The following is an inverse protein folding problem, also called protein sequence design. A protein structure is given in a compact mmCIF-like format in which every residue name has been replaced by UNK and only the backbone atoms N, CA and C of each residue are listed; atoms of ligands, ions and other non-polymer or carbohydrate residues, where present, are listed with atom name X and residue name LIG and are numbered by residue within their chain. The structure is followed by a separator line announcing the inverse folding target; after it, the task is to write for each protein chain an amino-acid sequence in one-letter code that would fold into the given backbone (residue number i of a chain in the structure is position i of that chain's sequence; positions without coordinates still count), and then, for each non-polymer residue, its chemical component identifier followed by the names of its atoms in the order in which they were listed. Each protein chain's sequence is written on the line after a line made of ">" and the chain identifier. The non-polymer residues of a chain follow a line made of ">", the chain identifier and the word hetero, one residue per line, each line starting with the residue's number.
data_IF_465561609271
#
_entry.id   IF_465561609271
#
_cell.length_a   1.000
_cell.length_b   1.000
_cell.length_c   1.000
_cell.angle_alpha   90.00
_cell.angle_beta   90.00
_cell.angle_gamma   90.00
#
_symmetry.space_group_name_H-M   'P 1'
#
loop_
_entity.id
_entity.type
_entity.pdbx_description
1 polymer ?
#
# COMPACT_ATOMS: atom_id res chain seq x y z
N UNK A 1 3.12 0.76 -39.39
CA UNK A 1 4.19 1.02 -39.84
C UNK A 1 5.15 -0.16 -40.73
N UNK A 2 6.04 -0.01 -42.01
CA UNK A 2 6.69 -0.77 -42.62
C UNK A 2 7.81 -0.69 -42.28
N UNK A 3 9.11 -1.85 -42.21
CA UNK A 3 10.44 -1.63 -41.49
C UNK A 3 11.12 -2.33 -43.06
N UNK A 4 11.82 -1.94 -43.21
CA UNK A 4 12.64 -2.29 -44.54
C UNK A 4 14.12 -2.72 -44.13
N UNK A 5 14.31 -3.55 -43.25
CA UNK A 5 16.28 -3.91 -42.97
C UNK A 5 16.88 -3.53 -43.55
N UNK A 6 16.74 -4.21 -44.30
CA UNK A 6 17.95 -4.24 -45.79
C UNK A 6 18.24 -2.90 -46.42
N UNK A 7 17.10 -1.80 -46.38
CA UNK A 7 17.57 -0.53 -47.18
C UNK A 7 17.62 0.70 -46.37
N UNK A 8 17.21 -0.12 -44.66
CA UNK A 8 17.42 0.93 -43.50
C UNK A 8 16.38 1.60 -43.88
N UNK A 9 15.42 1.77 -44.34
CA UNK A 9 14.11 2.74 -44.40
C UNK A 9 13.11 2.36 -43.70
N UNK A 10 12.38 3.33 -43.04
CA UNK A 10 11.30 2.87 -42.52
C UNK A 10 10.34 4.03 -42.63
N UNK A 11 8.54 3.54 -43.02
CA UNK A 11 7.86 4.41 -42.69
C UNK A 11 7.12 4.19 -41.44
N UNK A 12 7.42 4.97 -40.49
CA UNK A 12 6.46 5.24 -38.90
C UNK A 12 5.38 6.08 -39.36
N UNK A 13 4.18 5.72 -38.65
CA UNK A 13 3.04 6.66 -37.79
C UNK A 13 2.72 5.72 -36.41
N UNK A 14 2.84 7.31 -35.36
CA UNK A 14 2.84 6.78 -34.13
C UNK A 14 1.51 6.57 -34.12
N UNK A 15 0.60 6.21 -34.38
CA UNK A 15 -0.85 6.57 -34.59
C UNK A 15 -0.99 5.09 -34.45
N UNK A 16 -2.35 4.78 -32.95
CA UNK A 16 -1.67 3.45 -32.17
C UNK A 16 -3.14 2.32 -33.44
N UNK A 17 -3.17 2.10 -34.18
CA UNK A 17 -4.48 1.38 -34.51
C UNK A 17 -4.86 0.25 -33.29
N UNK A 18 -6.23 -0.29 -33.00
CA UNK A 18 -6.59 -0.85 -31.93
C UNK A 18 -7.54 -1.89 -33.34
N UNK A 19 -7.29 -2.95 -33.28
CA UNK A 19 -8.27 -4.53 -33.19
C UNK A 19 -8.59 -5.18 -32.81
N UNK A 20 -10.23 -5.44 -32.85
CA UNK A 20 -10.52 -6.34 -31.86
C UNK A 20 -11.45 -7.36 -32.17
N UNK A 21 -11.27 -8.39 -31.89
CA UNK A 21 -12.17 -9.75 -31.95
C UNK A 21 -12.42 -10.28 -31.16
N UNK A 22 -13.71 -10.69 -31.42
CA UNK A 22 -14.37 -11.60 -30.24
C UNK A 22 -14.62 -13.18 -30.54
N UNK A 23 -13.87 -13.82 -29.66
CA UNK A 23 -13.71 -15.44 -29.78
C UNK A 23 -15.25 -15.65 -29.07
N UNK A 24 -16.40 -16.85 -29.90
CA UNK A 24 -16.86 -17.17 -29.03
C UNK A 24 -17.14 -18.88 -28.88
N UNK A 25 -16.54 -19.82 -28.15
CA UNK A 25 -16.47 -21.09 -27.82
C UNK A 25 -17.45 -21.78 -26.69
N UNK A 26 -18.16 -22.72 -27.05
CA UNK A 26 -18.90 -23.21 -26.20
C UNK A 26 -18.54 -24.83 -26.14
N UNK A 27 -17.58 -25.51 -24.80
CA UNK A 27 -17.28 -26.10 -24.54
C UNK A 27 -18.08 -27.72 -24.79
N UNK A 28 -19.41 -27.64 -24.81
CA UNK A 28 -20.02 -29.08 -24.71
C UNK A 28 -20.63 -29.06 -26.16
N UNK A 29 -20.51 -28.23 -27.36
CA UNK A 29 -20.89 -28.48 -28.53
C UNK A 29 -19.86 -28.50 -29.25
N UNK A 30 -18.51 -27.74 -29.01
CA UNK A 30 -17.35 -27.50 -29.67
C UNK A 30 -15.96 -28.36 -29.67
N UNK A 31 -16.70 -28.79 -28.17
CA UNK A 31 -15.13 -29.59 -27.72
C UNK A 31 -14.33 -28.85 -27.08
N UNK A 32 -13.24 -29.29 -27.26
CA UNK A 32 -11.82 -28.67 -26.20
C UNK A 32 -11.22 -27.00 -26.89
N UNK A 33 -10.61 -26.11 -25.95
CA UNK A 33 -10.31 -25.01 -26.86
C UNK A 33 -9.48 -25.45 -27.87
N UNK A 34 -9.34 -24.67 -29.17
CA UNK A 34 -8.33 -25.39 -29.73
C UNK A 34 -7.81 -23.92 -30.70
N UNK A 35 -7.06 -23.09 -29.79
CA UNK A 35 -6.44 -21.60 -29.76
C UNK A 35 -6.50 -21.63 -31.98
N UNK A 36 -5.80 -22.84 -32.26
CA UNK A 36 -4.73 -22.33 -33.48
C UNK A 36 -6.17 -22.05 -34.38
N UNK A 37 -7.46 -22.91 -34.61
CA UNK A 37 -8.56 -22.56 -35.16
C UNK A 37 -9.28 -21.38 -35.23
N UNK A 38 -9.25 -20.65 -34.22
CA UNK A 38 -10.14 -19.46 -34.05
C UNK A 38 -9.00 -18.30 -34.84
N UNK A 39 -7.50 -18.34 -34.79
CA UNK A 39 -6.68 -17.42 -35.58
C UNK A 39 -6.40 -17.43 -36.64
N UNK A 40 -6.67 -18.72 -37.55
CA UNK A 40 -6.15 -19.16 -39.06
C UNK A 40 -6.04 -17.95 -39.86
N UNK A 41 -7.58 -17.01 -39.67
CA UNK A 41 -7.81 -16.17 -40.46
C UNK A 41 -7.16 -15.04 -39.98
N UNK A 42 -6.27 -14.59 -38.69
CA UNK A 42 -5.96 -13.54 -38.33
C UNK A 42 -4.40 -13.31 -38.97
N UNK A 43 -3.69 -12.37 -39.85
CA UNK A 43 -2.79 -12.24 -40.23
C UNK A 43 -2.19 -11.03 -39.21
N UNK A 44 -1.26 -11.80 -38.63
CA UNK A 44 -0.62 -10.70 -37.30
C UNK A 44 0.96 -10.30 -38.86
N UNK A 45 0.98 -8.67 -38.38
CA UNK A 45 2.05 -7.95 -38.95
C UNK A 45 2.50 -7.83 -37.89
N UNK A 46 4.00 -8.76 -37.31
CA UNK A 46 4.59 -8.54 -36.43
C UNK A 46 5.52 -7.14 -36.36
N UNK A 47 5.98 -6.65 -37.71
CA UNK A 47 6.63 -5.34 -37.58
C UNK A 47 6.00 -4.07 -37.58
N UNK A 48 4.89 -4.55 -37.08
CA UNK A 48 3.67 -3.54 -36.44
C UNK A 48 2.85 -3.37 -35.42
N UNK A 49 3.39 -4.72 -34.99
CA UNK A 49 2.62 -4.93 -33.75
C UNK A 49 3.07 -4.70 -32.75
N UNK A 50 2.78 -3.72 -31.94
CA UNK A 50 3.34 -3.32 -30.41
C UNK A 50 2.61 -3.87 -28.93
N UNK A 51 1.32 -4.55 -29.17
CA UNK A 51 1.14 -5.43 -28.06
C UNK A 51 -0.31 -6.41 -28.66
N UNK A 52 -0.73 -6.93 -28.10
CA UNK A 52 -1.43 -8.12 -28.24
C UNK A 52 -2.49 -8.11 -26.40
N UNK A 53 -3.53 -7.98 -26.20
CA UNK A 53 -4.56 -8.36 -25.04
C UNK A 53 -5.31 -9.25 -25.34
N UNK A 54 -5.37 -10.39 -24.64
CA UNK A 54 -6.52 -11.61 -24.16
C UNK A 54 -7.10 -11.28 -22.87
N UNK A 55 -8.62 -10.77 -23.77
CA UNK A 55 -9.11 -10.49 -22.32
C UNK A 55 -10.49 -11.30 -22.27
N UNK A 56 -10.61 -12.37 -20.84
CA UNK A 56 -12.18 -12.72 -20.54
C UNK A 56 -11.91 -12.94 -19.25
N UNK A 57 -13.26 -13.54 -18.97
CA UNK A 57 -13.96 -13.53 -17.53
C UNK A 57 -14.23 -14.43 -16.89
N UNK A 58 -13.08 -15.43 -15.91
CA UNK A 58 -13.70 -16.68 -15.14
C UNK A 58 -14.37 -16.66 -13.96
N UNK A 59 -16.01 -17.13 -13.73
CA UNK A 59 -16.51 -17.34 -12.63
C UNK A 59 -15.74 -18.57 -11.86
N UNK A 60 -15.45 -18.46 -10.72
CA UNK A 60 -15.43 -19.48 -9.59
C UNK A 60 -15.64 -19.59 -8.41
N UNK A 61 -16.46 -20.66 -7.41
CA UNK A 61 -16.29 -20.49 -6.18
C UNK A 61 -15.45 -20.98 -5.48
N UNK A 62 -14.89 -20.38 -4.52
CA UNK A 62 -13.89 -20.40 -3.45
C UNK A 62 -14.92 -21.21 -2.49
N UNK A 63 -14.67 -22.50 -1.89
CA UNK A 63 -15.11 -23.29 -0.65
C UNK A 63 -13.91 -23.43 0.17
N UNK A 64 -13.95 -22.39 1.44
CA UNK A 64 -13.01 -22.55 2.43
C UNK A 64 -12.59 -23.98 2.82
N UNK A 65 -11.63 -24.28 2.78
CA UNK A 65 -11.33 -25.77 3.04
C UNK A 65 -10.89 -25.80 4.45
N UNK A 66 -10.52 -24.54 4.80
CA UNK A 66 -9.91 -24.30 6.49
C UNK A 66 -10.44 -23.92 7.45
N UNK A 67 -11.36 -24.24 8.15
CA UNK A 67 -12.66 -23.66 9.52
C UNK A 67 -13.93 -24.29 9.39
N UNK A 68 -14.87 -23.49 10.18
CA UNK A 68 -16.06 -23.95 9.58
C UNK A 68 -16.61 -23.67 8.87
N UNK A 69 -17.42 -24.41 8.13
CA UNK A 69 -18.64 -24.38 6.67
C UNK A 69 -19.07 -23.03 7.12
N UNK A 70 -18.22 -22.30 6.75
CA UNK A 70 -19.30 -20.50 6.11
C UNK A 70 -19.67 -20.99 4.64
N UNK A 71 -20.38 -19.53 4.51
CA UNK A 71 -21.14 -20.00 2.76
C UNK A 71 -20.29 -19.89 1.93
N UNK A 72 -20.41 -19.86 0.51
CA UNK A 72 -19.49 -20.01 -0.37
C UNK A 72 -19.06 -18.34 -0.66
N UNK A 73 -17.99 -18.46 -0.88
CA UNK A 73 -17.50 -17.01 -1.65
C UNK A 73 -17.22 -16.69 -3.64
N UNK A 74 -18.07 -16.54 -4.25
CA UNK A 74 -17.93 -16.19 -5.14
C UNK A 74 -17.09 -15.24 -6.30
N UNK A 75 -15.78 -15.21 -7.28
CA UNK A 75 -15.53 -14.11 -7.51
C UNK A 75 -15.59 -14.76 -8.95
N UNK A 76 -15.59 -13.71 -9.88
CA UNK A 76 -15.00 -13.15 -10.87
C UNK A 76 -13.79 -12.76 -11.32
N UNK A 77 -12.74 -13.65 -11.79
CA UNK A 77 -11.60 -13.03 -12.21
C UNK A 77 -11.89 -12.68 -13.84
N UNK A 78 -11.11 -11.35 -14.05
CA UNK A 78 -11.40 -10.64 -14.85
C UNK A 78 -9.64 -10.66 -15.69
N UNK A 79 -9.44 -11.86 -16.52
CA UNK A 79 -8.09 -12.25 -16.87
C UNK A 79 -7.40 -11.39 -17.77
N UNK A 80 -6.43 -10.86 -18.18
CA UNK A 80 -5.84 -9.86 -19.15
C UNK A 80 -4.43 -10.71 -19.68
N UNK A 81 -3.81 -11.74 -20.57
CA UNK A 81 -2.94 -12.04 -20.99
C UNK A 81 -2.10 -10.58 -22.20
N UNK A 82 -1.38 -10.38 -21.58
CA UNK A 82 -0.45 -9.01 -22.25
C UNK A 82 0.80 -9.82 -22.78
N UNK A 83 1.00 -9.56 -24.27
CA UNK A 83 2.41 -9.88 -25.40
C UNK A 83 2.37 -8.43 -26.00
N UNK A 84 3.61 -7.88 -25.20
CA UNK A 84 4.56 -6.72 -24.73
C UNK A 84 5.08 -7.16 -26.11
N UNK A 85 4.85 -6.25 -27.06
CA UNK A 85 6.27 -6.06 -28.57
C UNK A 85 6.49 -4.71 -28.48
N UNK A 86 7.02 -3.57 -27.73
CA UNK A 86 6.84 -2.29 -27.98
C UNK A 86 8.43 -2.33 -28.01
N UNK A 87 9.33 -2.86 -27.81
CA UNK A 87 11.18 -2.79 -27.56
C UNK A 87 11.23 -3.24 -28.65
N UNK A 88 10.31 -4.26 -29.85
CA UNK A 88 10.77 -4.35 -31.31
C UNK A 88 12.25 -5.60 -31.11
N UNK A 89 12.38 -5.75 -29.93
CA UNK A 89 13.77 -6.21 -29.90
C UNK A 89 14.27 -8.30 -30.61
N UNK A 90 12.65 -8.38 -30.42
CA UNK A 90 12.68 -9.96 -31.65
C UNK A 90 12.08 -10.82 -30.41
N UNK A 91 12.15 -10.36 -29.02
CA UNK A 91 11.76 -10.94 -27.59
C UNK A 91 10.37 -10.69 -27.34
N UNK A 92 9.11 -11.04 -27.31
CA UNK A 92 7.95 -10.53 -26.95
C UNK A 92 7.52 -11.17 -25.03
N UNK A 93 7.32 -10.09 -24.52
CA UNK A 93 7.42 -10.26 -22.84
C UNK A 93 5.63 -10.90 -22.86
N UNK A 94 5.19 -11.91 -22.21
CA UNK A 94 4.14 -12.38 -22.01
C UNK A 94 4.14 -12.39 -20.45
N UNK A 95 2.94 -11.62 -20.32
CA UNK A 95 2.27 -11.24 -18.67
C UNK A 95 0.93 -11.40 -18.52
N UNK A 96 0.19 -12.41 -17.90
CA UNK A 96 -0.97 -12.68 -16.87
C UNK A 96 -1.59 -11.81 -16.22
N UNK A 97 -2.36 -11.61 -16.17
CA UNK A 97 -3.03 -10.86 -15.34
C UNK A 97 -4.64 -11.13 -14.52
N UNK A 98 -4.58 -11.09 -13.64
CA UNK A 98 -5.95 -11.93 -13.12
C UNK A 98 -6.79 -11.14 -11.89
N UNK A 99 -7.39 -9.89 -11.95
CA UNK A 99 -7.73 -8.96 -11.05
C UNK A 99 -9.32 -9.90 -10.31
N UNK A 100 -8.81 -9.90 -8.94
CA UNK A 100 -10.31 -11.13 -8.61
C UNK A 100 -11.45 -9.74 -8.34
N UNK A 101 -12.81 -9.91 -8.68
CA UNK A 101 -13.86 -9.19 -8.06
C UNK A 101 -14.69 -10.15 -7.45
N UNK A 102 -14.67 -10.14 -6.38
CA UNK A 102 -16.02 -10.72 -5.76
C UNK A 102 -17.80 -10.42 -5.46
N UNK A 103 -18.18 -11.54 -6.51
CA UNK A 103 -19.87 -11.37 -6.69
C UNK A 103 -20.66 -12.13 -5.41
N UNK A 104 -21.61 -11.66 -5.35
CA UNK A 104 -22.64 -12.00 -4.61
C UNK A 104 -23.04 -13.18 -4.90
N UNK A 105 -23.04 -14.51 -3.89
CA UNK A 105 -23.83 -15.59 -4.40
C UNK A 105 -25.08 -15.72 -4.33
N UNK A 106 -26.10 -15.95 -5.47
CA UNK A 106 -27.58 -16.37 -4.98
C UNK A 106 -27.56 -17.77 -4.94
N UNK A 107 -28.39 -18.29 -3.69
CA UNK A 107 -28.35 -19.36 -3.34
C UNK A 107 -29.21 -19.62 -2.00
N UNK A 108 -30.23 -20.56 -1.79
CA UNK A 108 -30.79 -21.59 -0.44
C UNK A 108 -30.11 -21.10 0.23
N UNK A 109 -29.36 -20.71 1.59
CA UNK A 109 -28.66 -21.21 2.47
C UNK A 109 -29.61 -21.81 3.94
N UNK A 110 -29.87 -22.94 3.90
CA UNK A 110 -30.32 -23.47 5.09
C UNK A 110 -29.58 -23.74 5.90
N UNK A 111 -28.46 -22.84 6.33
CA UNK A 111 -27.31 -23.36 7.24
C UNK A 111 -27.24 -21.95 7.83
N UNK A 112 -28.02 -21.34 8.50
CA UNK A 112 -27.83 -19.87 8.95
C UNK A 112 -28.09 -20.00 10.66
N UNK A 113 -26.85 -20.22 11.54
CA UNK A 113 -27.02 -20.12 12.94
C UNK A 113 -25.64 -19.19 13.60
N UNK A 114 -24.60 -19.81 12.99
CA UNK A 114 -23.81 -20.04 13.25
C UNK A 114 -22.68 -18.96 13.13
N UNK A 115 -22.92 -17.91 12.04
CA UNK A 115 -21.91 -17.09 11.02
C UNK A 115 -22.44 -15.92 11.66
N UNK A 116 -23.59 -15.52 12.10
CA UNK A 116 -24.37 -13.90 12.69
C UNK A 116 -24.07 -13.57 13.74
N UNK A 117 -23.80 -14.67 14.73
CA UNK A 117 -23.00 -14.44 16.23
C UNK A 117 -21.58 -13.97 15.83
N UNK A 118 -20.86 -14.88 14.80
CA UNK A 118 -19.36 -14.40 14.61
C UNK A 118 -18.87 -12.78 13.79
N UNK A 119 -20.22 -12.37 13.02
CA UNK A 119 -20.17 -11.51 12.36
C UNK A 119 -20.82 -10.55 13.21
N UNK A 120 -21.66 -10.58 14.30
CA UNK A 120 -22.52 -9.28 15.68
C UNK A 120 -20.55 -9.23 16.38
N UNK A 121 -20.02 -9.92 16.88
CA UNK A 121 -18.95 -10.37 17.79
C UNK A 121 -18.16 -9.50 17.01
N UNK A 122 -17.64 -9.89 16.05
CA UNK A 122 -16.96 -8.82 14.35
C UNK A 122 -17.35 -6.96 14.80
N UNK A 123 -18.65 -6.89 14.44
CA UNK A 123 -18.93 -5.99 14.44
C UNK A 123 -19.00 -4.77 15.83
N UNK A 124 -19.31 -5.29 16.67
CA UNK A 124 -19.06 -5.24 18.13
C UNK A 124 -17.67 -4.25 18.10
N UNK A 125 -16.71 -5.54 18.28
CA UNK A 125 -15.55 -5.60 18.83
C UNK A 125 -14.81 -4.03 17.43
N UNK A 126 -15.41 -3.94 16.43
CA UNK A 126 -14.85 -2.91 15.24
C UNK A 126 -15.48 -1.36 16.44
N UNK A 127 -16.60 -1.29 16.51
CA UNK A 127 -17.57 -0.13 17.01
C UNK A 127 -16.57 -0.09 18.31
N UNK A 128 -16.53 -0.70 19.54
CA UNK A 128 -15.65 -0.97 20.38
C UNK A 128 -14.65 -0.24 20.71
N UNK A 129 -13.77 -0.87 19.40
CA UNK A 129 -12.34 -0.16 18.88
C UNK A 129 -12.55 1.58 18.86
N UNK A 130 -13.63 1.79 17.98
CA UNK A 130 -13.92 3.55 17.46
C UNK A 130 -13.75 3.83 18.95
N UNK A 131 -14.95 3.49 19.71
CA UNK A 131 -15.38 4.37 20.76
C UNK A 131 -14.43 4.16 21.79
N UNK A 132 -12.94 3.48 21.64
CA UNK A 132 -11.85 3.41 22.75
C UNK A 132 -11.13 4.44 21.84
N UNK A 133 -10.84 4.43 21.11
CA UNK A 133 -10.18 5.33 19.86
C UNK A 133 -10.59 6.79 19.86
N UNK A 134 -11.80 7.51 19.63
CA UNK A 134 -12.44 7.99 19.60
C UNK A 134 -12.40 9.24 21.32
N UNK A 135 -12.60 8.45 22.28
CA UNK A 135 -12.94 8.50 23.82
C UNK A 135 -10.98 9.14 23.82
N UNK A 136 -10.08 8.14 23.28
CA UNK A 136 -8.17 8.71 23.18
C UNK A 136 -7.52 9.96 22.88
N UNK A 137 -8.23 10.18 21.76
CA UNK A 137 -8.54 11.10 20.71
C UNK A 137 -8.57 12.21 21.64
N UNK A 138 -9.79 12.50 22.20
CA UNK A 138 -10.62 13.61 22.83
C UNK A 138 -9.84 13.99 24.07
N UNK A 139 -9.68 12.69 24.69
CA UNK A 139 -9.00 13.42 25.91
C UNK A 139 -7.32 13.72 25.21
N UNK A 140 -6.59 13.38 24.84
CA UNK A 140 -5.59 13.36 24.36
C UNK A 140 -5.10 14.94 23.37
N UNK A 141 -6.44 15.62 22.87
CA UNK A 141 -6.39 16.84 22.53
C UNK A 141 -7.19 17.57 23.51
N UNK A 142 -7.70 17.54 24.29
CA UNK A 142 -7.95 18.32 25.50
C UNK A 142 -6.12 18.29 26.34
N UNK A 143 -5.92 17.33 26.24
CA UNK A 143 -4.37 17.50 27.15
C UNK A 143 -3.29 18.28 26.42
N UNK A 144 -3.50 18.74 25.03
CA UNK A 144 -2.52 19.33 24.30
C UNK A 144 -3.10 20.85 24.43
N UNK A 145 -4.66 21.22 24.46
CA UNK A 145 -4.98 22.10 24.43
C UNK A 145 -4.33 23.00 26.11
N UNK A 146 -4.91 22.41 26.74
CA UNK A 146 -4.60 22.87 28.54
C UNK A 146 -2.64 23.12 28.14
N UNK A 147 -2.49 22.18 27.82
CA UNK A 147 -0.80 22.47 27.75
C UNK A 147 -0.29 24.09 26.89
N UNK A 148 -1.00 23.61 25.73
CA UNK A 148 -0.61 25.10 24.94
C UNK A 148 -1.76 26.68 25.46
N UNK A 149 -2.57 26.35 26.54
CA UNK A 149 -3.04 27.20 27.60
C UNK A 149 -1.97 27.81 28.23
N UNK A 150 -1.67 26.67 29.39
CA UNK A 150 -0.56 27.06 30.09
C UNK A 150 0.71 27.32 29.57
N UNK A 151 1.05 27.13 28.29
CA UNK A 151 2.46 27.79 27.45
C UNK A 151 2.19 29.35 27.62
N UNK A 152 0.55 29.34 27.24
CA UNK A 152 0.29 30.70 26.96
C UNK A 152 0.64 31.77 28.56
N UNK A 153 -0.17 31.48 29.53
CA UNK A 153 -0.32 31.61 30.72
C UNK A 153 1.61 31.99 31.33
N UNK A 154 1.87 30.96 30.99
CA UNK A 154 3.52 31.12 31.84
C UNK A 154 4.35 32.35 30.97
N UNK A 155 3.94 31.91 29.72
CA UNK A 155 4.90 32.98 28.49
C UNK A 155 4.24 34.11 29.14
N UNK A 156 3.28 34.49 29.41
CA UNK A 156 2.69 36.58 29.66
C UNK A 156 3.13 36.17 31.17
N UNK A 157 3.11 35.72 32.03
CA UNK A 157 3.74 35.63 33.61
C UNK A 157 5.23 35.94 33.43
N UNK A 158 5.87 35.20 32.70
CA UNK A 158 7.51 35.44 32.48
C UNK A 158 7.75 36.67 32.01
N UNK A 159 6.95 37.30 30.77
CA UNK A 159 7.36 39.06 30.43
C UNK A 159 6.48 39.70 31.38
N UNK A 160 5.79 39.88 32.08
CA UNK A 160 5.31 40.73 33.08
C UNK A 160 6.13 40.70 34.22
N UNK A 161 6.88 39.25 35.24
CA UNK A 161 7.24 39.87 36.41
C UNK A 161 8.93 39.92 35.87
N UNK A 162 9.44 39.04 34.74
CA UNK A 162 11.05 38.84 34.12
C UNK A 162 11.57 39.94 33.24
N UNK A 163 10.34 40.71 32.58
CA UNK A 163 10.29 41.35 30.95
C UNK A 163 11.30 40.40 29.96
N UNK A 164 10.73 39.43 29.89
CA UNK A 164 11.93 38.32 29.56
C UNK A 164 10.90 37.25 28.79
N UNK A 165 11.04 36.64 27.54
CA UNK A 165 10.22 35.60 26.96
C UNK A 165 10.96 34.25 27.45
N UNK A 166 9.80 33.16 27.25
CA UNK A 166 10.47 32.09 26.93
C UNK A 166 11.13 31.88 26.11
N UNK A 167 12.21 30.77 25.83
CA UNK A 167 13.12 30.76 24.91
C UNK A 167 12.27 29.38 24.11
N UNK A 168 12.71 29.46 22.81
CA UNK A 168 12.10 28.49 21.56
C UNK A 168 12.22 27.36 22.16
N UNK A 169 13.49 26.35 22.69
CA UNK A 169 13.36 25.62 23.69
C UNK A 169 12.10 24.86 24.22
N UNK A 170 12.15 25.77 25.59
CA UNK A 170 11.57 25.80 26.78
C UNK A 170 9.74 25.88 26.58
N UNK A 171 9.36 26.55 25.16
CA UNK A 171 8.04 27.33 24.32
C UNK A 171 7.84 25.39 23.47
N UNK A 172 9.20 24.66 23.46
CA UNK A 172 8.56 23.38 22.92
C UNK A 172 8.56 22.18 24.20
N UNK A 173 8.89 22.14 25.23
CA UNK A 173 8.45 21.35 26.27
C UNK A 173 7.19 21.38 26.61
N UNK A 174 6.43 22.68 26.62
CA UNK A 174 4.96 22.25 26.29
C UNK A 174 4.20 21.36 25.67
N UNK A 175 4.99 20.88 24.56
CA UNK A 175 4.35 20.12 23.67
C UNK A 175 4.84 19.07 23.69
N UNK A 176 3.88 18.09 24.15
CA UNK A 176 4.29 16.36 24.36
C UNK A 176 4.15 15.54 23.53
N UNK A 177 5.19 15.24 22.58
CA UNK A 177 5.35 14.65 21.39
C UNK A 177 4.49 13.47 21.26
N UNK A 178 4.57 12.55 22.58
CA UNK A 178 4.02 11.39 22.72
C UNK A 178 2.31 11.60 22.69
N UNK A 179 1.48 12.79 22.92
CA UNK A 179 0.07 12.80 22.94
C UNK A 179 -0.08 13.06 21.28
N UNK A 180 0.93 13.89 20.93
CA UNK A 180 1.02 14.24 19.30
C UNK A 180 0.46 12.45 18.36
N UNK A 181 1.57 11.81 18.54
CA UNK A 181 1.57 10.45 17.89
C UNK A 181 0.53 9.40 18.51
N UNK A 182 -0.26 9.56 19.83
CA UNK A 182 -1.23 9.16 20.20
C UNK A 182 -2.92 9.60 18.97
N UNK A 183 -2.70 11.07 19.06
CA UNK A 183 -3.94 11.55 17.95
C UNK A 183 -3.43 11.33 16.59
N UNK A 184 -2.13 10.90 16.28
CA UNK A 184 -1.86 10.32 15.14
C UNK A 184 -2.42 9.09 14.81
N UNK A 185 -1.82 8.17 16.02
CA UNK A 185 -2.58 7.00 15.70
C UNK A 185 -3.92 6.51 15.71
N UNK A 186 -4.76 7.22 16.94
CA UNK A 186 -6.57 6.65 16.67
C UNK A 186 -7.05 7.44 15.33
N UNK A 187 -6.43 8.17 14.89
CA UNK A 187 -6.87 9.04 13.56
C UNK A 187 -6.85 7.63 12.43
N UNK A 188 -5.35 6.81 12.28
CA UNK A 188 -5.16 5.81 11.28
C UNK A 188 -6.49 4.65 11.82
N UNK A 189 -6.74 4.26 13.41
CA UNK A 189 -7.26 3.51 13.53
C UNK A 189 -8.42 3.37 13.34
N UNK A 190 -9.15 4.50 13.73
CA UNK A 190 -10.36 5.15 13.50
C UNK A 190 -10.84 4.99 11.99
N UNK A 191 -10.41 5.36 11.09
CA UNK A 191 -9.91 5.40 9.13
C UNK A 191 -10.29 3.82 9.04
N UNK A 192 -8.99 3.37 9.54
CA UNK A 192 -8.81 1.94 9.35
C UNK A 192 -10.29 0.71 9.93
N UNK A 193 -10.66 0.99 10.64
CA UNK A 193 -11.69 0.64 11.75
C UNK A 193 -13.27 0.60 10.76
N UNK A 194 -13.25 2.12 10.13
CA UNK A 194 -14.66 2.36 9.56
C UNK A 194 -14.28 1.60 8.32
N UNK A 195 -13.21 1.49 7.51
CA UNK A 195 -13.07 0.73 6.15
C UNK A 195 -13.17 -0.94 6.44
N UNK A 196 -13.18 -1.16 7.45
CA UNK A 196 -13.05 -2.63 7.87
C UNK A 196 -14.35 -2.84 8.10
N UNK A 197 -15.22 -2.19 8.88
CA UNK A 197 -16.60 -2.18 9.00
C UNK A 197 -17.31 -2.24 7.81
N UNK A 198 -17.07 -1.57 6.87
CA UNK A 198 -17.62 -0.98 5.52
C UNK A 198 -17.38 -2.35 4.67
N UNK A 199 -16.25 -3.22 3.99
CA UNK A 199 -16.19 -4.50 3.93
C UNK A 199 -16.82 -5.74 4.92
N UNK A 200 -17.30 -5.79 5.77
CA UNK A 200 -17.39 -7.00 6.60
C UNK A 200 -18.71 -6.85 6.72
N UNK A 201 -19.68 -5.42 6.03
CA UNK A 201 -20.84 -5.13 5.94
C UNK A 201 -21.26 -6.06 4.10
N UNK A 202 -20.08 -6.03 3.31
CA UNK A 202 -20.49 -6.70 2.01
C UNK A 202 -20.60 -5.99 1.02
N UNK A 203 -20.23 -4.49 1.25
CA UNK A 203 -19.77 -3.26 0.58
C UNK A 203 -18.27 -3.70 0.14
N UNK A 204 -18.17 -3.67 -1.53
CA UNK A 204 -17.07 -3.43 -1.79
C UNK A 204 -15.95 -4.24 -2.74
N UNK A 205 -15.04 -3.68 -3.44
CA UNK A 205 -13.96 -3.89 -3.78
C UNK A 205 -12.40 -3.84 -3.63
N UNK A 206 -11.84 -4.61 -4.16
CA UNK A 206 -10.38 -5.36 -3.61
C UNK A 206 -9.48 -4.50 -3.17
N UNK A 207 -9.52 -3.06 -4.01
CA UNK A 207 -8.64 -1.74 -3.55
C UNK A 207 -8.57 -1.47 -2.07
N UNK A 208 -9.90 -1.38 -1.18
CA UNK A 208 -9.69 -0.89 -0.13
C UNK A 208 -9.55 -1.64 1.22
N UNK A 209 -9.18 -2.63 0.37
CA UNK A 209 -8.53 -3.62 1.22
C UNK A 209 -6.96 -3.27 1.77
N UNK A 210 -6.28 -3.68 0.75
CA UNK A 210 -5.06 -2.73 1.17
C UNK A 210 -5.12 -1.56 1.86
N UNK A 211 -6.05 -0.47 1.59
CA UNK A 211 -5.61 0.98 1.74
C UNK A 211 -6.32 0.51 3.85
N UNK A 212 -7.22 0.16 4.04
CA UNK A 212 -7.22 -0.26 4.85
C UNK A 212 -6.56 -1.01 5.77
N UNK A 213 -6.04 -2.20 5.28
CA UNK A 213 -4.71 -2.72 6.37
C UNK A 213 -3.48 -2.01 6.54
N UNK A 214 -3.18 -1.06 5.70
CA UNK A 214 -2.23 -0.12 5.47
C UNK A 214 -2.43 0.87 7.26
N UNK A 215 -3.64 1.65 7.07
CA UNK A 215 -4.46 2.30 8.26
C UNK A 215 -4.01 1.43 9.53
N UNK A 216 -4.36 0.16 9.49
CA UNK A 216 -4.73 -0.62 11.25
C UNK A 216 -3.20 -1.21 11.27
N UNK A 217 -2.48 -1.40 10.25
CA UNK A 217 -0.78 -1.93 10.51
C UNK A 217 -0.32 -0.75 11.15
N UNK A 218 -0.40 0.22 10.46
CA UNK A 218 0.64 1.29 11.10
C UNK A 218 -0.10 1.89 12.40
N UNK A 219 -1.27 2.16 12.44
CA UNK A 219 -1.76 2.59 13.79
C UNK A 219 -1.47 1.53 14.58
N UNK A 220 -1.62 -0.06 14.69
CA UNK A 220 -1.11 -0.81 15.77
C UNK A 220 0.43 -1.13 15.62
N UNK A 221 1.34 -0.55 14.91
CA UNK A 221 2.73 -0.17 14.88
C UNK A 221 2.74 0.87 15.76
N UNK A 222 2.18 2.06 15.85
CA UNK A 222 2.02 2.84 16.72
C UNK A 222 1.77 3.04 17.91
N UNK A 223 0.78 2.23 18.29
CA UNK A 223 0.02 1.65 19.61
C UNK A 223 1.32 1.21 20.04
N UNK A 224 2.24 0.02 20.00
CA UNK A 224 2.47 -0.44 20.24
C UNK A 224 4.08 0.34 20.96
N UNK A 225 4.21 1.43 19.97
CA UNK A 225 5.47 2.50 20.09
C UNK A 225 5.31 3.06 21.13
N UNK A 226 3.60 3.63 21.64
CA UNK A 226 3.13 4.36 22.61
C UNK A 226 3.24 3.90 23.81
N UNK A 227 3.60 2.42 24.28
CA UNK A 227 4.02 1.66 25.44
C UNK A 227 5.18 2.13 25.75
N UNK A 228 6.29 2.44 25.06
CA UNK A 228 7.87 3.22 25.30
C UNK A 228 7.37 4.08 26.50
N UNK A 229 6.01 4.97 26.27
CA UNK A 229 6.08 6.14 26.85
C UNK A 229 5.63 5.49 28.54
N UNK A 230 4.94 4.68 28.98
CA UNK A 230 4.80 4.21 29.65
C UNK A 230 6.28 3.56 30.39
N UNK A 231 6.80 2.86 29.63
CA UNK A 231 8.71 2.68 30.42
C UNK A 231 9.17 3.31 30.89
N UNK A 232 9.06 4.53 30.16
CA UNK A 232 9.59 6.18 30.28
C UNK A 232 9.49 6.65 32.27
N UNK A 233 8.78 6.09 32.42
CA UNK A 233 7.56 6.26 33.89
C UNK A 233 9.04 5.92 35.13
N UNK A 234 9.75 4.73 34.55
CA UNK A 234 10.75 4.22 35.50
C UNK A 234 12.24 4.85 35.53
N UNK A 235 12.96 4.92 36.43
CA UNK A 235 14.23 6.02 35.89
C UNK A 235 15.16 4.91 35.38
N UNK A 236 15.36 3.56 35.42
CA UNK A 236 16.00 2.73 34.22
C UNK A 236 15.85 2.94 32.80
N UNK A 237 14.56 2.37 32.56
CA UNK A 237 14.02 2.57 31.04
C UNK A 237 14.28 4.23 30.83
N UNK A 238 13.92 4.91 31.52
CA UNK A 238 14.26 6.56 31.10
C UNK A 238 15.57 7.04 30.33
N UNK A 239 16.13 6.47 31.02
CA UNK A 239 17.52 6.77 30.48
C UNK A 239 18.05 6.50 29.41
N UNK A 240 17.19 5.26 29.18
CA UNK A 240 17.08 4.78 27.46
C UNK A 240 16.82 5.91 26.03
N UNK A 241 15.87 6.23 26.56
CA UNK A 241 14.61 6.90 25.74
C UNK A 241 15.37 8.58 26.03
N UNK A 242 15.62 9.12 26.95
CA UNK A 242 16.84 10.27 26.95
C UNK A 242 17.55 10.24 26.14
N UNK A 243 18.43 8.70 26.05
CA UNK A 243 19.88 8.92 25.30
C UNK A 243 19.31 8.68 24.03
N UNK A 244 18.51 8.14 23.03
CA UNK A 244 17.36 8.03 21.75
C UNK A 244 17.30 9.58 21.45
N UNK A 245 16.72 10.26 21.97
CA UNK A 245 15.98 11.46 22.36
C UNK A 245 17.50 12.23 21.70
N UNK A 246 18.56 12.54 22.72
CA UNK A 246 19.70 13.30 22.58
C UNK A 246 20.40 13.06 21.71
N UNK A 247 20.68 11.71 21.32
CA UNK A 247 21.68 11.17 19.69
C UNK A 247 20.46 11.17 18.81
N UNK A 248 19.69 11.49 18.40
CA UNK A 248 18.81 11.40 17.11
C UNK A 248 18.67 12.91 16.50
N UNK A 249 19.52 13.77 16.69
CA UNK A 249 19.59 15.21 15.72
C UNK A 249 20.99 15.26 15.61
N UNK A 250 22.00 14.63 16.37
CA UNK A 250 23.20 14.11 15.73
C UNK A 250 23.74 13.56 14.93
N UNK A 251 22.51 12.39 14.94
CA UNK A 251 22.57 10.92 14.03
C UNK A 251 21.85 11.50 13.01
N UNK A 252 20.66 12.85 12.83
CA UNK A 252 20.36 13.14 11.81
C UNK A 252 21.15 14.01 10.74
N UNK A 253 22.15 14.96 11.90
CA UNK A 253 23.12 15.41 10.82
C UNK A 253 24.52 14.52 10.09
N UNK A 254 24.53 13.61 10.76
CA UNK A 254 25.82 12.27 10.20
C UNK A 254 25.03 11.93 9.23
N UNK A 255 23.86 11.46 9.34
CA UNK A 255 22.94 10.82 8.23
C UNK A 255 22.84 11.86 7.05
N UNK A 256 22.48 12.90 7.05
CA UNK A 256 22.55 13.75 6.33
C UNK A 256 23.66 13.93 5.03
N UNK A 257 25.04 13.64 5.84
CA UNK A 257 26.40 13.61 5.23
C UNK A 257 26.39 12.40 4.42
N UNK A 258 25.86 11.30 5.29
CA UNK A 258 26.17 10.08 4.58
C UNK A 258 25.12 9.65 3.20
N UNK A 259 23.90 10.52 3.41
CA UNK A 259 22.94 10.48 2.42
C UNK A 259 22.98 11.21 1.07
N UNK A 260 24.24 12.41 1.34
CA UNK A 260 24.69 12.31 0.34
C UNK A 260 26.20 11.58 -0.75
N UNK A 261 26.76 11.00 0.17
CA UNK A 261 28.09 10.04 -0.24
C UNK A 261 27.23 9.25 -0.85
N UNK A 262 25.59 8.76 -0.29
CA UNK A 262 25.30 7.13 -0.55
C UNK A 262 24.36 7.67 -2.19
N UNK A 263 23.80 9.01 -2.22
CA UNK A 263 23.25 9.38 -3.67
C UNK A 263 24.22 9.78 -4.55
N UNK A 264 25.43 9.54 -4.48
CA UNK A 264 26.55 9.98 -5.52
C UNK A 264 26.84 8.31 -5.62
N UNK A 265 26.78 7.21 -4.96
CA UNK A 265 27.01 5.99 -5.31
C UNK A 265 25.96 4.98 -6.27
N UNK A 266 24.70 5.65 -5.53
CA UNK A 266 23.61 5.48 -6.42
C UNK A 266 23.65 5.82 -7.55
N UNK A 267 23.37 7.11 -7.71
CA UNK A 267 23.66 7.62 -9.66
C UNK A 267 24.93 7.07 -9.87
N UNK A 268 25.88 7.06 -9.63
CA UNK A 268 26.81 6.01 -10.47
C UNK A 268 26.73 4.66 -11.11
N UNK A 269 26.09 3.73 -9.81
CA UNK A 269 25.93 2.51 -9.64
C UNK A 269 24.85 2.44 -11.21
N UNK A 270 23.71 3.21 -10.85
CA UNK A 270 22.80 2.97 -11.58
C UNK A 270 23.01 3.39 -13.21
N UNK A 271 23.93 4.54 -13.29
CA UNK A 271 24.46 4.99 -14.77
C UNK A 271 25.65 4.01 -15.22
N UNK A 272 26.22 3.51 -14.39
CA UNK A 272 27.72 2.92 -14.99
C UNK A 272 27.20 1.36 -15.34
N UNK A 273 26.33 0.75 -13.97
CA UNK A 273 26.21 -0.78 -13.73
C UNK A 273 24.97 -1.62 -14.48
N UNK A 274 23.86 0.10 -14.82
CA UNK A 274 22.29 -0.12 -14.99
C UNK A 274 22.53 -1.21 -16.38
N UNK A 275 23.44 -0.60 -17.18
CA UNK A 275 22.95 -1.63 -18.68
C UNK A 275 23.39 -3.19 -18.41
N UNK A 276 24.50 -3.28 -17.51
CA UNK A 276 24.76 -4.31 -17.37
C UNK A 276 24.52 -5.54 -16.40
N UNK A 277 23.71 -4.79 -15.11
CA UNK A 277 23.50 -5.57 -14.15
C UNK A 277 22.14 -5.62 -13.62
N UNK A 278 21.65 -6.51 -13.56
CA UNK A 278 19.79 -6.70 -13.44
C UNK A 278 19.49 -5.75 -11.66
N UNK A 279 20.45 -5.85 -10.90
CA UNK A 279 20.43 -4.60 -9.46
C UNK A 279 20.08 -3.22 -10.13
N UNK A 280 20.89 -3.00 -10.52
CA UNK A 280 20.83 -1.33 -11.58
C UNK A 280 20.20 -1.07 -12.10
N UNK A 281 19.48 -1.64 -12.23
CA UNK A 281 18.10 -0.89 -14.05
C UNK A 281 17.87 -0.35 -12.97
N UNK A 282 17.42 0.21 -11.76
CA UNK A 282 16.24 1.07 -11.67
C UNK A 282 17.06 1.83 -10.41
N UNK A 283 16.75 3.00 -9.99
CA UNK A 283 17.19 3.98 -8.88
C UNK A 283 16.53 3.57 -7.92
N UNK A 284 15.33 2.72 -7.81
CA UNK A 284 14.83 2.07 -6.32
C UNK A 284 15.82 0.65 -6.47
N UNK A 285 15.98 -0.49 -7.50
CA UNK A 285 16.48 -1.31 -6.86
C UNK A 285 18.25 -1.03 -6.63
N UNK A 286 18.46 -0.05 -7.30
CA UNK A 286 20.04 0.69 -6.65
C UNK A 286 20.10 0.68 -5.60
N UNK A 287 19.16 1.37 -4.86
CA UNK A 287 19.12 1.64 -3.42
C UNK A 287 18.96 1.07 -2.61
N UNK A 288 18.00 -0.28 -3.25
CA UNK A 288 17.98 -1.40 -1.98
C UNK A 288 18.82 -2.16 -2.20
N UNK A 289 19.85 -2.65 -3.92
CA UNK A 289 20.99 -3.08 -3.62
C UNK A 289 22.49 -2.54 -2.77
N UNK A 290 22.50 -1.20 -2.41
CA UNK A 290 23.64 -0.76 -1.42
C UNK A 290 23.18 -0.62 -0.22
N UNK A 291 21.47 -0.16 -0.25
CA UNK A 291 21.42 -0.45 1.53
C UNK A 291 21.52 -2.04 2.01
N UNK A 292 21.13 -3.28 0.84
CA UNK A 292 21.74 -4.26 1.31
C UNK A 292 22.75 -4.64 1.58
N UNK A 293 23.93 -3.62 1.14
CA UNK A 293 25.26 -4.35 1.17
C UNK A 293 25.88 -3.43 2.40
N UNK A 294 25.48 -2.36 2.62
CA UNK A 294 26.01 -1.67 4.46
C UNK A 294 25.45 -2.28 5.32
N UNK A 295 24.45 -3.40 5.08
CA UNK A 295 24.36 -4.26 6.38
C UNK A 295 24.46 -5.60 5.86
#
# INVERSE_FOLDING_TARGET
>A
GTIVSFNESYVFDSEIEEKCYNITHNVYTEGLFASETYFKDIEFKFSALVHVNLKFSVKTVNLKAAGPITSPDCYRFDIEIKFDNKDHDGQMLLSLDAEPVRLKCKGDTHYVRDNELDLFLRSLLNFLVILICTLSFTLCSRAIWRAQQLKTITNNFFKLTYHRELSHNDKLEFLNMWYIMIIINDILIIVGSAIKEQIERKTFTSNQWNVGSVFLGTGNMLVWFGVLRYLGFFKTYNVVILTLKKAAPKVARFLLCALLIYAGFTFCGWLVLGPYHMKFRSLATTSECLFSLVN
#
